data_IF_804396782541
#
_entry.id   IF_804396782541
#
_cell.length_a   1.000
_cell.length_b   1.000
_cell.length_c   1.000
_cell.angle_alpha   90.00
_cell.angle_beta   90.00
_cell.angle_gamma   90.00
#
_symmetry.space_group_name_H-M   'P 1'
#
loop_
_entity.id
_entity.type
_entity.pdbx_description
1 polymer ?
#
# COMPACT_ATOMS: atom_id res chain seq x y z
N UNK A 1 -19.85 -60.24 48.05
CA UNK A 1 -18.98 -60.03 46.78
C UNK A 1 -18.16 -59.10 46.69
N UNK A 2 -17.07 -59.04 46.41
CA UNK A 2 -15.69 -58.35 46.96
C UNK A 2 -15.82 -57.44 45.21
N UNK A 3 -15.18 -56.00 46.03
CA UNK A 3 -14.96 -55.49 44.62
C UNK A 3 -13.34 -55.75 44.10
N UNK A 4 -13.57 -56.36 42.58
CA UNK A 4 -12.35 -56.62 41.99
C UNK A 4 -11.27 -55.36 41.87
N UNK A 5 -10.37 -54.92 42.91
CA UNK A 5 -9.45 -54.10 42.52
C UNK A 5 -8.71 -53.86 41.55
N UNK A 6 -9.35 -52.76 40.45
CA UNK A 6 -8.44 -52.80 38.88
C UNK A 6 -7.36 -51.61 38.76
N UNK A 7 -6.41 -51.79 38.92
CA UNK A 7 -5.74 -50.18 38.67
C UNK A 7 -6.16 -49.74 37.84
N UNK A 8 -5.91 -48.50 38.39
CA UNK A 8 -5.66 -46.68 37.22
C UNK A 8 -4.90 -47.20 36.31
N UNK A 9 -5.32 -47.22 35.11
CA UNK A 9 -4.17 -46.89 34.03
C UNK A 9 -3.38 -45.53 34.16
N UNK A 10 -2.12 -45.41 34.51
CA UNK A 10 -1.42 -44.54 34.13
C UNK A 10 -1.43 -43.81 33.50
N UNK A 11 -1.47 -42.40 33.62
CA UNK A 11 -1.44 -41.39 32.25
C UNK A 11 -3.39 -41.05 31.68
N UNK A 12 -4.28 -41.93 32.43
CA UNK A 12 -5.86 -41.46 31.90
C UNK A 12 -6.03 -39.68 32.62
N UNK A 13 -5.02 -39.59 33.46
CA UNK A 13 -5.62 -38.25 34.18
C UNK A 13 -4.43 -37.50 33.61
N UNK A 14 -3.83 -37.67 32.82
CA UNK A 14 -2.89 -36.26 31.90
C UNK A 14 -3.82 -35.48 30.61
N UNK A 15 -4.29 -34.29 31.22
CA UNK A 15 -5.27 -33.96 30.18
C UNK A 15 -4.77 -33.81 28.92
N UNK A 16 -5.02 -34.13 27.81
CA UNK A 16 -4.63 -34.13 26.34
C UNK A 16 -4.02 -32.55 26.31
N UNK A 17 -2.64 -32.76 26.06
CA UNK A 17 -2.13 -31.32 25.55
C UNK A 17 -3.16 -30.63 24.55
N UNK A 18 -3.98 -29.27 24.66
CA UNK A 18 -4.22 -28.95 23.35
C UNK A 18 -4.30 -29.11 22.40
N UNK A 19 -4.74 -29.83 21.15
CA UNK A 19 -4.14 -29.76 19.55
C UNK A 19 -4.22 -28.45 19.22
N UNK A 20 -2.66 -28.30 18.99
CA UNK A 20 -2.09 -27.24 18.31
C UNK A 20 -2.96 -27.36 17.32
N UNK A 21 -3.86 -25.86 16.72
CA UNK A 21 -4.34 -26.36 15.42
C UNK A 21 -3.03 -25.70 14.58
N UNK A 22 -3.25 -26.18 13.15
CA UNK A 22 -2.12 -25.50 11.96
C UNK A 22 -1.74 -24.90 11.93
N UNK A 23 -0.76 -24.27 12.79
CA UNK A 23 -0.26 -22.52 12.46
C UNK A 23 -0.04 -22.24 11.32
N UNK A 24 -0.73 -21.63 10.53
CA UNK A 24 -0.86 -20.59 8.96
C UNK A 24 0.85 -20.33 9.00
N UNK A 25 2.03 -20.48 8.19
CA UNK A 25 3.15 -19.81 8.03
C UNK A 25 2.73 -18.53 7.61
N UNK A 26 3.72 -17.79 8.63
CA UNK A 26 3.65 -15.99 8.57
C UNK A 26 4.81 -15.73 8.25
N UNK A 27 5.27 -14.84 7.33
CA UNK A 27 6.67 -14.54 7.64
C UNK A 27 6.57 -13.30 7.82
N UNK A 28 7.87 -12.67 8.11
CA UNK A 28 8.00 -11.46 8.48
C UNK A 28 8.44 -10.16 7.19
N UNK A 29 7.28 -9.34 6.92
CA UNK A 29 7.28 -8.53 5.81
C UNK A 29 8.17 -7.11 6.16
N UNK A 30 8.66 -6.54 5.73
CA UNK A 30 9.22 -5.26 5.68
C UNK A 30 8.04 -4.29 4.77
N UNK A 31 7.18 -3.30 5.71
CA UNK A 31 6.44 -2.78 4.81
C UNK A 31 6.77 -1.11 4.75
N UNK A 32 6.98 -0.60 3.36
CA UNK A 32 7.88 0.89 3.00
C UNK A 32 6.60 1.52 3.13
N UNK A 33 6.28 3.07 3.32
CA UNK A 33 5.03 3.90 3.23
C UNK A 33 5.57 4.70 2.51
N UNK A 34 4.76 5.37 1.74
CA UNK A 34 4.84 6.76 0.91
C UNK A 34 5.72 7.53 1.59
N UNK A 35 6.20 7.75 2.45
CA UNK A 35 6.71 9.16 3.33
C UNK A 35 8.63 8.28 3.15
N UNK A 36 8.34 6.61 2.82
CA UNK A 36 9.63 5.82 3.15
C UNK A 36 9.85 5.71 4.64
N UNK A 37 9.16 5.79 5.01
CA UNK A 37 8.77 5.02 6.81
C UNK A 37 8.48 3.65 6.78
N UNK A 38 9.40 3.25 7.41
CA UNK A 38 8.93 1.46 7.84
C UNK A 38 8.80 0.60 8.68
N UNK A 39 7.93 -0.62 8.97
CA UNK A 39 7.35 -1.09 9.73
C UNK A 39 7.53 -2.54 9.34
N UNK A 40 7.73 -3.52 10.08
CA UNK A 40 7.58 -4.92 10.38
C UNK A 40 6.56 -5.67 10.55
N UNK A 41 5.72 -6.59 9.83
CA UNK A 41 4.70 -7.24 10.07
C UNK A 41 4.78 -8.61 9.97
N UNK A 42 4.01 -9.83 10.77
CA UNK A 42 3.66 -10.83 10.15
C UNK A 42 2.69 -11.01 9.03
N UNK A 43 3.07 -11.64 7.82
CA UNK A 43 1.64 -11.50 6.85
C UNK A 43 2.06 -12.89 6.29
N UNK A 44 1.29 -14.22 5.50
CA UNK A 44 1.07 -14.99 5.24
C UNK A 44 1.90 -14.85 3.73
N UNK A 45 2.04 -13.71 3.10
CA UNK A 45 2.66 -13.26 1.80
C UNK A 45 4.03 -13.68 1.62
N UNK A 46 4.61 -14.10 0.99
CA UNK A 46 6.52 -14.88 0.73
C UNK A 46 6.74 -13.52 0.34
N UNK A 47 6.23 -12.15 -0.05
CA UNK A 47 7.11 -11.27 -0.16
C UNK A 47 7.53 -10.42 0.67
N UNK A 48 9.15 -10.73 0.73
CA UNK A 48 9.78 -9.82 1.92
C UNK A 48 9.50 -8.12 1.91
N UNK A 49 9.18 -7.77 0.92
CA UNK A 49 9.25 -5.64 1.10
C UNK A 49 7.79 -5.73 0.49
N UNK A 50 7.14 -4.43 0.48
CA UNK A 50 6.15 -4.32 -0.06
C UNK A 50 6.46 -2.81 0.31
N UNK A 51 5.70 -2.49 -1.31
CA UNK A 51 5.93 -0.72 -1.02
C UNK A 51 4.67 -0.11 -1.24
N UNK A 52 3.81 0.76 -0.52
CA UNK A 52 2.34 1.05 -0.64
C UNK A 52 2.88 2.10 -0.98
N UNK A 53 2.04 2.27 -2.51
CA UNK A 53 1.44 3.97 -3.39
C UNK A 53 0.54 4.76 -2.63
N UNK A 54 -0.66 4.05 -1.75
CA UNK A 54 -1.45 4.29 -1.26
C UNK A 54 -1.31 4.06 0.06
N UNK A 55 -1.57 4.71 0.82
CA UNK A 55 -1.10 4.63 2.75
C UNK A 55 -2.12 6.18 3.32
N UNK A 56 -2.17 5.77 4.62
CA UNK A 56 -2.91 6.59 5.54
C UNK A 56 -1.92 8.21 5.67
N UNK A 57 -1.04 8.14 5.04
CA UNK A 57 -0.27 9.63 5.19
C UNK A 57 -0.85 10.92 3.81
N UNK A 58 -0.60 9.61 2.97
CA UNK A 58 -1.39 9.93 1.27
C UNK A 58 -2.63 10.08 0.94
N UNK A 59 -3.74 9.80 1.91
CA UNK A 59 -4.69 10.02 1.64
C UNK A 59 -5.28 10.97 2.85
N UNK A 60 -6.65 11.26 1.56
CA UNK A 60 -7.25 12.59 1.84
C UNK A 60 -7.77 12.53 2.88
N UNK A 61 -8.92 11.34 2.98
CA UNK A 61 -9.64 11.48 4.62
C UNK A 61 -8.67 11.67 5.89
N UNK A 62 -7.54 11.04 6.00
CA UNK A 62 -6.51 11.37 6.96
C UNK A 62 -5.77 12.23 7.23
N UNK A 63 -5.42 13.07 6.02
CA UNK A 63 -4.69 14.11 6.37
C UNK A 63 -4.83 15.00 5.50
N UNK A 64 -6.31 15.52 5.77
CA UNK A 64 -6.56 17.16 4.74
C UNK A 64 -5.88 17.90 4.45
N UNK A 65 -4.84 18.58 5.52
CA UNK A 65 -4.06 19.68 5.14
C UNK A 65 -2.89 19.24 4.34
N UNK A 66 -2.54 18.28 3.60
CA UNK A 66 -2.18 17.63 2.73
C UNK A 66 -2.52 18.48 1.68
N UNK A 67 -2.27 19.12 1.04
CA UNK A 67 -2.47 19.66 -0.59
C UNK A 67 -2.12 18.50 -1.06
N UNK A 68 -2.69 17.31 -1.78
CA UNK A 68 -3.07 16.98 -2.81
C UNK A 68 -2.90 17.78 -4.02
N UNK A 69 -1.74 17.65 -4.38
CA UNK A 69 -2.15 18.22 -6.07
C UNK A 69 -2.99 17.07 -6.38
N UNK A 70 -3.75 17.89 -7.10
CA UNK A 70 -5.09 16.86 -8.12
C UNK A 70 -4.30 16.20 -8.92
N UNK A 71 -3.87 14.84 -8.78
CA UNK A 71 -2.73 14.03 -9.53
C UNK A 71 -4.25 12.90 -9.94
N UNK A 72 -4.95 13.55 -11.40
CA UNK A 72 -5.62 12.79 -12.43
C UNK A 72 -5.39 11.21 -12.39
N UNK A 73 -5.97 10.50 -10.81
CA UNK A 73 -5.81 9.04 -11.57
C UNK A 73 -5.88 8.37 -12.54
N UNK A 74 -7.35 8.82 -13.24
CA UNK A 74 -7.98 8.38 -14.69
C UNK A 74 -7.19 9.02 -15.53
N UNK A 75 -5.94 9.63 -15.72
CA UNK A 75 -5.56 10.36 -17.34
C UNK A 75 -6.00 10.96 -17.92
N UNK A 76 -7.38 11.69 -17.60
CA UNK A 76 -8.20 12.41 -18.14
C UNK A 76 -7.90 13.66 -18.43
N UNK A 77 -7.14 14.58 -17.92
CA UNK A 77 -6.07 15.72 -18.14
C UNK A 77 -5.23 15.56 -18.77
N UNK A 78 -4.40 14.08 -18.18
CA UNK A 78 -2.86 14.06 -19.39
C UNK A 78 -3.51 13.68 -21.04
N UNK A 79 -4.70 12.95 -20.56
CA UNK A 79 -5.27 12.52 -22.20
C UNK A 79 -5.67 13.63 -23.48
N UNK A 80 -6.59 14.94 -22.58
CA UNK A 80 -6.72 16.06 -22.93
C UNK A 80 -5.11 17.22 -23.50
N UNK A 81 -4.33 17.01 -22.30
CA UNK A 81 -2.77 17.77 -22.80
C UNK A 81 -2.80 17.40 -23.92
N UNK A 82 -2.43 16.12 -24.25
CA UNK A 82 -1.82 15.68 -25.20
C UNK A 82 -2.41 15.62 -26.23
N UNK A 83 -3.82 15.83 -26.70
CA UNK A 83 -4.64 15.93 -27.79
C UNK A 83 -4.57 17.69 -27.24
N UNK A 84 -4.67 18.69 -26.80
CA UNK A 84 -4.87 19.85 -27.11
C UNK A 84 -3.99 20.60 -26.15
N UNK A 85 -2.95 20.47 -25.97
CA UNK A 85 -1.69 20.89 -25.34
C UNK A 85 -1.06 21.65 -26.26
N UNK A 86 -0.60 21.47 -27.58
CA UNK A 86 -0.12 21.84 -28.83
C UNK A 86 -0.79 23.15 -28.84
N UNK A 87 -2.09 23.04 -29.24
CA UNK A 87 -2.37 24.30 -29.76
C UNK A 87 -3.09 25.70 -27.84
N UNK A 88 -2.37 25.21 -27.07
CA UNK A 88 -2.42 25.90 -26.16
C UNK A 88 -1.15 27.28 -26.15
N UNK A 89 -0.10 26.48 -26.57
CA UNK A 89 1.43 27.26 -26.53
C UNK A 89 1.39 27.86 -27.52
N UNK A 90 0.39 28.22 -28.43
CA UNK A 90 -0.09 29.19 -30.02
C UNK A 90 0.73 30.83 -29.76
N UNK A 91 0.60 31.17 -28.57
CA UNK A 91 0.88 32.22 -27.56
C UNK A 91 2.72 32.87 -27.54
N UNK A 92 3.53 31.62 -27.80
CA UNK A 92 4.83 31.71 -27.81
C UNK A 92 5.69 32.12 -28.97
N UNK A 93 4.89 31.40 -29.94
CA UNK A 93 4.84 31.91 -31.37
C UNK A 93 4.41 33.20 -31.89
N UNK A 94 3.52 33.78 -31.26
CA UNK A 94 2.96 35.36 -31.19
C UNK A 94 4.21 36.48 -30.99
N UNK A 95 4.52 36.12 -29.76
CA UNK A 95 5.88 36.53 -28.83
C UNK A 95 6.99 37.36 -30.10
N UNK A 96 7.29 36.08 -30.47
CA UNK A 96 8.53 35.95 -31.68
C UNK A 96 8.35 36.68 -32.24
N UNK A 97 6.68 37.11 -33.24
CA UNK A 97 7.09 37.99 -34.58
C UNK A 97 6.92 39.45 -34.15
N UNK A 98 6.98 39.67 -32.67
CA UNK A 98 6.97 41.04 -32.32
C UNK A 98 7.85 41.72 -32.50
N UNK A 99 9.39 41.01 -31.81
CA UNK A 99 10.87 41.17 -31.81
C UNK A 99 11.12 41.17 -33.08
N UNK A 100 10.49 40.86 -33.94
CA UNK A 100 11.01 41.01 -36.06
C UNK A 100 10.53 42.49 -36.16
N UNK A 101 9.97 42.84 -35.69
CA UNK A 101 9.36 44.23 -36.50
C UNK A 101 9.88 45.54 -35.23
N UNK A 102 10.43 45.65 -34.30
CA UNK A 102 11.28 46.51 -33.72
C UNK A 102 12.47 46.62 -33.83
N UNK A 103 13.35 45.56 -34.97
CA UNK A 103 14.22 45.88 -35.32
C UNK A 103 14.80 46.67 -37.22
N UNK A 104 13.28 46.83 -37.39
CA UNK A 104 13.46 47.53 -38.60
C UNK A 104 13.54 49.18 -38.32
#
# INVERSE_FOLDING_TARGET
>A
MAKVWRPRKIGSDIPKPPELQPRIESFRQKIILSDGSTFTLHSTSPKSVIKLAKDTRNHPLWNPQYKLDLQDEGGHLSRFNKKFGEYGNIGEDFDDFLDIEEKQ
#
